data_IF_375498786801
#
_entry.id   IF_375498786801
#
_cell.length_a   1.000
_cell.length_b   1.000
_cell.length_c   1.000
_cell.angle_alpha   90.00
_cell.angle_beta   90.00
_cell.angle_gamma   90.00
#
_symmetry.space_group_name_H-M   'P 1'
#
loop_
_entity.id
_entity.type
_entity.pdbx_description
1 polymer ?
#
# COMPACT_ATOMS: atom_id res chain seq x y z
N UNK A 1 -8.41 4.89 -14.35
CA UNK A 1 -8.29 6.81 -14.70
C UNK A 1 -7.85 6.92 -16.08
N UNK A 2 -6.52 6.72 -16.68
CA UNK A 2 -5.64 7.14 -17.49
C UNK A 2 -6.56 5.62 -18.77
N UNK A 3 -6.74 4.78 -18.40
CA UNK A 3 -7.39 3.40 -19.52
C UNK A 3 -5.93 3.41 -19.87
N UNK A 4 -4.96 3.05 -18.77
CA UNK A 4 -3.28 2.23 -19.54
C UNK A 4 -2.70 1.59 -18.52
N UNK A 5 -3.04 1.60 -17.20
CA UNK A 5 -2.90 0.86 -16.06
C UNK A 5 -2.59 -0.74 -16.39
N UNK A 6 -2.01 -1.43 -16.72
CA UNK A 6 -1.62 -2.50 -17.15
C UNK A 6 -2.34 -3.97 -16.06
N UNK A 7 -2.57 -3.75 -14.88
CA UNK A 7 -3.20 -4.69 -14.12
C UNK A 7 -4.62 -4.39 -14.23
N UNK A 8 -5.14 -3.05 -14.21
CA UNK A 8 -6.51 -2.81 -14.77
C UNK A 8 -7.26 -3.25 -16.20
N UNK A 9 -6.23 -3.35 -16.90
CA UNK A 9 -6.81 -3.65 -18.72
C UNK A 9 -6.35 -5.15 -18.84
N UNK A 10 -5.57 -6.03 -18.21
CA UNK A 10 -5.28 -7.53 -17.71
C UNK A 10 -6.75 -7.95 -17.05
N UNK A 11 -7.18 -7.47 -16.10
CA UNK A 11 -8.32 -7.65 -15.42
C UNK A 11 -9.57 -7.58 -16.59
N UNK A 12 -9.36 -6.60 -16.86
CA UNK A 12 -10.38 -6.46 -17.81
C UNK A 12 -10.87 -7.31 -19.17
N UNK A 13 -9.89 -7.68 -19.31
CA UNK A 13 -9.34 -8.69 -20.87
C UNK A 13 -10.10 -9.76 -20.05
N UNK A 14 -9.24 -10.40 -19.08
CA UNK A 14 -9.57 -11.62 -18.59
C UNK A 14 -11.13 -11.71 -18.18
N UNK A 15 -11.66 -10.68 -17.42
CA UNK A 15 -13.37 -10.76 -16.88
C UNK A 15 -14.07 -10.98 -18.26
N UNK A 16 -13.81 -9.93 -19.18
CA UNK A 16 -14.33 -9.91 -20.79
C UNK A 16 -14.69 -11.00 -21.24
N UNK A 17 -13.16 -11.69 -21.73
CA UNK A 17 -13.46 -13.06 -21.79
C UNK A 17 -14.11 -14.19 -21.14
N UNK A 18 -13.99 -13.87 -19.96
CA UNK A 18 -14.83 -15.00 -19.25
C UNK A 18 -16.41 -14.86 -19.73
N UNK A 19 -17.04 -13.53 -19.62
CA UNK A 19 -18.39 -13.17 -19.61
C UNK A 19 -18.28 -13.67 -21.39
N UNK A 20 -17.64 -13.32 -22.37
CA UNK A 20 -18.21 -13.56 -23.87
C UNK A 20 -18.31 -15.42 -23.57
N UNK A 21 -17.10 -16.24 -23.24
CA UNK A 21 -17.53 -17.71 -23.25
C UNK A 21 -19.17 -17.83 -22.80
N UNK A 22 -19.27 -16.95 -21.90
CA UNK A 22 -20.54 -17.29 -20.73
C UNK A 22 -21.90 -17.04 -21.75
N UNK A 23 -22.00 -15.88 -22.56
CA UNK A 23 -23.07 -14.97 -23.04
C UNK A 23 -22.89 -14.80 -24.30
N UNK A 24 -21.50 -15.03 -25.08
CA UNK A 24 -21.22 -14.74 -26.51
C UNK A 24 -21.31 -12.93 -26.38
N UNK A 25 -22.04 -12.69 -27.74
CA UNK A 25 -21.48 -11.06 -28.21
C UNK A 25 -22.51 -9.74 -27.05
N UNK A 26 -22.88 -10.41 -26.32
CA UNK A 26 -23.82 -9.47 -25.27
C UNK A 26 -22.66 -9.19 -23.87
N UNK A 27 -21.38 -9.56 -24.10
CA UNK A 27 -20.59 -9.84 -22.63
C UNK A 27 -20.54 -8.38 -22.19
N UNK A 28 -20.53 -7.07 -22.85
CA UNK A 28 -20.13 -5.57 -23.06
C UNK A 28 -21.24 -4.80 -21.88
N UNK A 29 -22.32 -5.65 -22.38
CA UNK A 29 -23.50 -5.51 -21.41
C UNK A 29 -23.37 -5.54 -19.83
N UNK A 30 -22.96 -6.67 -19.57
CA UNK A 30 -22.68 -6.94 -18.03
C UNK A 30 -21.38 -6.01 -17.65
N UNK A 31 -20.41 -5.39 -18.44
CA UNK A 31 -19.42 -4.45 -17.98
C UNK A 31 -19.45 -2.30 -17.62
N UNK A 32 -19.60 -1.90 -16.63
CA UNK A 32 -19.03 -0.84 -17.06
C UNK A 32 -17.49 -0.33 -16.54
N UNK A 33 -17.47 1.23 -17.32
CA UNK A 33 -16.02 1.80 -16.83
C UNK A 33 -16.39 2.85 -16.76
N UNK A 34 -15.13 3.26 -15.55
CA UNK A 34 -14.80 4.51 -15.07
C UNK A 34 -13.65 5.01 -15.53
N UNK A 35 -13.20 6.39 -16.37
CA UNK A 35 -12.15 6.71 -16.69
C UNK A 35 -12.46 8.40 -16.80
N UNK A 36 -11.18 9.20 -17.40
CA UNK A 36 -11.11 10.01 -17.75
C UNK A 36 -11.49 10.47 -19.26
N UNK A 37 -11.82 11.49 -19.55
CA UNK A 37 -12.88 12.10 -20.72
C UNK A 37 -11.78 11.85 -21.72
N UNK A 38 -12.08 10.77 -23.37
CA UNK A 38 -10.76 10.61 -24.29
C UNK A 38 -9.60 9.67 -23.53
N UNK A 39 -9.76 9.26 -22.50
CA UNK A 39 -8.71 8.33 -22.72
C UNK A 39 -9.12 6.70 -23.42
N UNK A 40 -8.19 6.01 -23.37
CA UNK A 40 -8.27 4.44 -24.43
C UNK A 40 -9.41 3.77 -24.07
N UNK A 41 -9.92 3.63 -23.07
CA UNK A 41 -10.56 3.22 -22.36
C UNK A 41 -12.36 3.48 -22.29
N UNK A 42 -12.06 4.62 -23.27
CA UNK A 42 -14.00 5.70 -23.40
C UNK A 42 -13.45 4.67 -25.08
N UNK A 43 -13.18 4.72 -25.58
CA UNK A 43 -13.08 4.25 -27.38
C UNK A 43 -13.36 2.27 -27.31
N UNK A 44 -12.28 1.86 -26.36
CA UNK A 44 -12.52 0.31 -25.75
C UNK A 44 -13.69 -0.41 -25.17
N UNK A 45 -14.76 0.58 -24.35
CA UNK A 45 -15.60 0.41 -24.04
C UNK A 45 -17.07 0.63 -25.00
N UNK A 46 -16.56 1.71 -25.83
CA UNK A 46 -17.49 1.71 -26.77
C UNK A 46 -17.85 0.72 -27.98
N UNK A 47 -16.47 0.04 -28.16
CA UNK A 47 -16.10 -0.95 -29.15
C UNK A 47 -16.73 -2.01 -28.67
N UNK A 48 -16.72 -2.52 -27.09
CA UNK A 48 -17.11 -3.68 -26.85
C UNK A 48 -18.43 -3.96 -26.35
N UNK A 49 -19.43 -2.42 -26.18
CA UNK A 49 -20.56 -2.22 -25.76
C UNK A 49 -20.83 -2.08 -24.60
N UNK A 50 -20.10 -1.64 -23.89
CA UNK A 50 -20.00 -1.89 -22.15
C UNK A 50 -21.36 -0.67 -22.00
N UNK A 51 -22.09 -1.39 -21.11
CA UNK A 51 -23.25 -0.96 -20.27
C UNK A 51 -23.30 0.52 -19.92
N UNK A 52 -22.10 1.08 -19.54
CA UNK A 52 -22.16 2.25 -19.07
C UNK A 52 -20.84 3.06 -18.96
N UNK A 53 -20.04 4.30 -19.62
CA UNK A 53 -18.90 4.68 -19.26
C UNK A 53 -19.30 5.66 -18.44
N UNK A 54 -18.84 5.95 -17.38
CA UNK A 54 -18.73 7.00 -16.26
C UNK A 54 -17.40 7.82 -16.74
N UNK A 55 -17.47 9.32 -17.07
CA UNK A 55 -16.84 9.63 -16.93
C UNK A 55 -15.84 11.12 -15.84
N UNK A 56 -14.82 10.38 -15.47
CA UNK A 56 -14.56 11.10 -14.09
C UNK A 56 -13.62 12.10 -14.46
N UNK A 57 -13.43 13.18 -13.42
CA UNK A 57 -12.52 14.50 -12.81
C UNK A 57 -10.90 14.09 -13.72
N UNK A 58 -10.95 15.26 -14.57
CA UNK A 58 -9.47 14.75 -14.85
C UNK A 58 -7.77 15.01 -13.96
N UNK A 59 -8.36 16.19 -13.30
CA UNK A 59 -7.39 16.94 -12.56
C UNK A 59 -7.46 15.96 -11.36
N UNK A 60 -7.94 15.10 -10.95
CA UNK A 60 -8.27 14.43 -9.38
C UNK A 60 -7.18 13.20 -9.89
N UNK A 61 -6.05 12.88 -8.95
CA UNK A 61 -5.47 11.49 -8.86
C UNK A 61 -5.64 10.63 -8.03
N UNK A 62 -5.29 8.81 -8.30
CA UNK A 62 -6.20 7.77 -8.02
C UNK A 62 -6.08 7.99 -7.15
N UNK A 63 -5.02 8.04 -5.65
CA UNK A 63 -5.20 8.41 -4.11
C UNK A 63 -5.83 8.99 -3.51
N UNK A 64 -6.56 10.33 -4.45
CA UNK A 64 -7.35 11.48 -4.05
C UNK A 64 -8.70 11.30 -4.65
N UNK A 65 -9.10 10.18 -5.52
CA UNK A 65 -10.46 9.45 -5.96
C UNK A 65 -11.77 9.11 -5.20
N UNK A 66 -11.48 8.65 -4.05
CA UNK A 66 -12.37 7.76 -3.07
C UNK A 66 -14.14 8.65 -3.43
N UNK A 67 -13.72 9.71 -3.00
CA UNK A 67 -15.31 10.77 -3.51
C UNK A 67 -15.96 10.93 -4.48
N UNK A 68 -15.05 10.38 -5.59
CA UNK A 68 -15.77 10.82 -7.13
C UNK A 68 -16.11 8.95 -7.61
N UNK A 69 -16.28 8.92 -8.66
CA UNK A 69 -17.13 8.06 -9.24
C UNK A 69 -16.20 6.60 -9.01
N UNK A 70 -14.52 6.48 -9.08
CA UNK A 70 -14.21 5.73 -8.48
C UNK A 70 -14.09 5.17 -7.52
N UNK A 71 -14.59 5.97 -6.26
CA UNK A 71 -14.74 4.94 -4.77
C UNK A 71 -16.49 4.86 -4.96
N UNK A 72 -17.07 6.05 -5.09
CA UNK A 72 -19.02 5.79 -5.20
C UNK A 72 -19.83 4.87 -5.56
N UNK A 73 -19.45 4.91 -7.20
CA UNK A 73 -19.80 3.97 -8.23
C UNK A 73 -19.92 2.45 -7.37
N UNK A 74 -18.45 2.12 -7.13
CA UNK A 74 -18.39 0.33 -6.56
C UNK A 74 -18.92 0.36 -4.78
N UNK A 75 -19.11 1.18 -4.44
CA UNK A 75 -19.68 1.12 -2.81
C UNK A 75 -21.03 1.26 -3.03
N UNK A 76 -21.73 2.14 -4.28
CA UNK A 76 -23.39 2.26 -4.29
C UNK A 76 -24.08 0.80 -4.84
N UNK A 77 -23.13 0.00 -5.31
CA UNK A 77 -23.41 -1.28 -6.01
C UNK A 77 -22.87 -2.11 -4.97
N UNK A 78 -22.19 -2.02 -4.20
CA UNK A 78 -22.13 -2.71 -3.16
C UNK A 78 -23.33 -2.67 -1.86
N UNK A 79 -24.32 -1.21 -2.19
CA UNK A 79 -25.51 -1.30 -1.00
C UNK A 79 -24.97 -0.42 -0.48
N UNK A 80 -24.17 0.69 -0.50
CA UNK A 80 -23.63 1.56 0.87
C UNK A 80 -24.02 3.04 0.49
N UNK A 81 -25.17 3.16 1.65
CA UNK A 81 -25.82 5.00 1.35
C UNK A 81 -24.77 5.82 0.86
N UNK A 82 -24.60 6.15 -0.21
CA UNK A 82 -23.54 6.70 -0.97
C UNK A 82 -23.43 8.52 -0.67
N UNK A 83 -25.36 8.78 -0.86
CA UNK A 83 -25.47 10.10 -0.36
C UNK A 83 -25.77 10.28 1.09
N UNK A 84 -25.48 9.31 2.21
CA UNK A 84 -24.94 10.23 3.52
C UNK A 84 -23.47 10.05 3.73
N UNK A 85 -22.92 9.15 2.87
CA UNK A 85 -21.37 9.10 2.95
C UNK A 85 -20.99 10.60 2.50
N UNK A 86 -21.64 10.90 1.28
CA UNK A 86 -21.23 12.17 0.75
C UNK A 86 -21.38 13.44 1.45
N UNK A 87 -22.63 13.26 2.16
CA UNK A 87 -23.61 14.06 3.17
C UNK A 87 -22.37 14.54 4.36
N UNK A 88 -21.84 13.21 5.00
CA UNK A 88 -20.50 13.05 5.83
C UNK A 88 -19.21 14.26 5.44
N UNK A 89 -18.77 13.51 4.18
CA UNK A 89 -17.80 14.26 3.55
C UNK A 89 -17.72 16.33 3.52
N UNK A 90 -18.66 16.32 2.77
CA UNK A 90 -18.97 17.84 2.62
C UNK A 90 -19.45 18.17 3.91
N UNK A 91 -19.68 17.53 5.20
CA UNK A 91 -19.46 18.37 6.66
C UNK A 91 -18.23 18.66 7.02
N UNK A 92 -17.29 17.68 6.55
CA UNK A 92 -15.87 17.97 6.80
C UNK A 92 -15.32 18.85 6.03
N UNK A 93 -15.74 19.08 4.96
CA UNK A 93 -14.89 19.76 3.80
C UNK A 93 -15.44 21.52 4.47
N UNK A 94 -16.57 21.68 4.83
CA UNK A 94 -16.71 22.50 5.51
C UNK A 94 -16.26 23.48 6.89
N UNK A 95 -15.94 22.19 7.76
CA UNK A 95 -15.06 22.41 9.03
C UNK A 95 -13.61 22.64 8.30
N UNK A 96 -13.45 22.06 7.50
CA UNK A 96 -11.78 22.18 7.12
C UNK A 96 -11.59 23.84 6.19
N UNK A 97 -12.89 24.35 6.00
CA UNK A 97 -12.87 25.37 4.97
C UNK A 97 -12.45 26.70 5.84
N UNK A 98 -11.58 27.88 5.24
CA UNK A 98 -11.72 29.30 5.69
C UNK A 98 -13.03 29.84 5.81
N UNK A 99 -14.27 29.00 4.71
CA UNK A 99 -15.95 30.03 4.94
C UNK A 99 -16.79 29.45 6.09
N UNK A 100 -16.09 28.22 6.80
CA UNK A 100 -16.54 27.85 8.33
C UNK A 100 -16.84 28.91 9.00
N UNK A 101 -17.70 29.25 10.38
CA UNK A 101 -17.59 30.69 11.09
C UNK A 101 -16.19 30.81 12.15
N UNK A 102 -15.82 31.18 11.72
CA UNK A 102 -14.77 31.15 12.75
C UNK A 102 -13.49 32.95 12.87
N UNK A 103 -14.10 34.14 12.91
CA UNK A 103 -13.60 35.39 13.21
C UNK A 103 -12.23 34.99 14.48
N UNK A 104 -12.52 34.32 14.94
CA UNK A 104 -11.92 33.72 16.32
C UNK A 104 -11.41 31.91 16.91
N UNK A 105 -11.69 31.14 15.24
CA UNK A 105 -11.56 30.16 15.63
C UNK A 105 -9.77 29.44 15.87
N UNK A 106 -9.81 28.46 16.55
CA UNK A 106 -8.49 28.58 17.02
C UNK A 106 -8.13 27.65 15.75
N UNK A 107 -7.21 27.65 14.50
CA UNK A 107 -6.32 27.16 13.73
C UNK A 107 -6.73 25.13 13.86
N UNK A 108 -6.41 25.06 15.50
CA UNK A 108 -6.50 23.44 16.26
C UNK A 108 -7.85 22.91 15.73
N UNK A 109 -8.99 23.59 15.64
CA UNK A 109 -9.91 23.59 15.51
C UNK A 109 -10.60 22.95 14.49
N UNK A 110 -9.62 23.54 13.18
CA UNK A 110 -9.70 22.80 11.82
C UNK A 110 -9.20 21.33 11.28
N UNK A 111 -10.43 20.49 11.68
CA UNK A 111 -9.60 18.56 11.52
C UNK A 111 -8.81 18.47 10.61
N UNK A 112 -8.49 18.89 9.83
CA UNK A 112 -7.85 18.38 8.00
C UNK A 112 -6.08 19.87 8.71
N UNK A 113 -6.32 20.61 8.64
CA UNK A 113 -5.25 21.75 9.31
C UNK A 113 -4.73 21.06 10.33
N UNK A 114 -5.23 20.58 11.65
CA UNK A 114 -4.46 20.45 13.00
C UNK A 114 -3.69 19.07 12.27
N UNK A 115 -4.63 17.99 11.87
CA UNK A 115 -4.25 16.62 11.87
C UNK A 115 -3.06 16.91 10.23
N UNK A 116 -2.72 17.55 9.49
CA UNK A 116 -2.20 17.53 8.59
C UNK A 116 -0.65 18.10 8.90
N UNK A 117 -0.79 19.52 9.93
CA UNK A 117 0.07 20.08 11.10
C UNK A 117 0.55 19.07 11.52
N UNK A 118 0.43 18.65 12.21
CA UNK A 118 0.90 17.22 13.64
C UNK A 118 1.42 16.27 12.36
N UNK A 119 1.06 15.76 11.22
CA UNK A 119 2.10 15.09 10.28
C UNK A 119 3.17 15.56 10.02
N UNK A 120 2.92 16.88 9.51
CA UNK A 120 4.06 17.44 8.75
C UNK A 120 5.45 17.90 9.94
N UNK A 121 4.90 18.58 10.87
CA UNK A 121 5.95 18.83 11.75
C UNK A 121 6.59 17.61 12.76
N UNK A 122 5.87 16.48 12.94
CA UNK A 122 6.01 15.38 13.73
C UNK A 122 6.94 14.78 12.84
N UNK A 123 6.72 15.11 11.41
CA UNK A 123 7.71 14.40 10.50
C UNK A 123 8.99 14.36 10.14
N UNK A 124 9.36 16.40 9.97
CA UNK A 124 10.45 17.09 10.20
C UNK A 124 11.08 16.71 10.95
N UNK A 125 10.56 16.35 12.40
CA UNK A 125 11.28 16.07 13.75
C UNK A 125 11.41 14.68 14.00
N UNK A 126 11.84 14.01 12.89
CA UNK A 126 12.00 12.34 12.77
C UNK A 126 10.91 11.67 13.33
N UNK A 127 9.76 12.22 13.26
CA UNK A 127 8.30 11.32 14.01
C UNK A 127 7.55 10.89 12.61
N UNK A 128 8.48 10.20 11.45
CA UNK A 128 7.96 9.84 10.20
C UNK A 128 7.59 8.43 9.94
N UNK A 129 7.45 7.86 11.12
CA UNK A 129 5.97 6.44 10.70
C UNK A 129 5.15 6.59 11.46
N UNK A 130 4.18 6.71 10.81
CA UNK A 130 2.75 7.21 10.71
C UNK A 130 2.15 6.13 11.27
N UNK A 131 2.02 5.02 12.64
CA UNK A 131 1.43 4.36 12.55
C UNK A 131 -0.08 3.54 13.23
N UNK A 132 -0.70 3.17 12.04
CA UNK A 132 -2.32 3.32 12.41
C UNK A 132 -2.59 1.95 13.44
N UNK A 133 -3.45 2.48 14.43
CA UNK A 133 -4.19 1.58 15.07
C UNK A 133 -5.57 1.63 15.11
N UNK A 134 -6.15 0.31 14.61
CA UNK A 134 -7.72 1.02 13.81
C UNK A 134 -8.55 -0.81 14.14
N UNK A 135 -9.63 -0.69 14.90
CA UNK A 135 -10.50 -1.41 14.91
C UNK A 135 -10.67 -2.50 13.19
N UNK A 136 -10.95 -3.81 13.39
CA UNK A 136 -11.07 -4.62 12.25
C UNK A 136 -11.61 -4.21 11.00
N UNK A 137 -13.38 -3.25 11.26
CA UNK A 137 -13.71 -3.49 10.64
C UNK A 137 -13.38 -2.14 9.85
N UNK A 138 -12.04 -1.22 9.93
CA UNK A 138 -11.33 -0.36 9.48
C UNK A 138 -10.14 -0.67 8.65
N UNK A 139 -10.06 -1.99 9.10
CA UNK A 139 -8.90 -2.37 8.51
C UNK A 139 -8.22 -2.40 6.66
N UNK A 140 -9.27 -2.48 5.99
CA UNK A 140 -9.23 -2.14 4.59
C UNK A 140 -9.11 -0.38 4.33
N UNK A 141 -9.57 0.50 5.60
CA UNK A 141 -8.78 1.80 5.01
C UNK A 141 -7.80 2.03 5.21
N UNK A 142 -7.06 1.09 6.20
CA UNK A 142 -5.68 1.74 6.04
C UNK A 142 -4.70 1.18 4.75
N UNK A 143 -5.10 0.52 4.02
CA UNK A 143 -5.18 0.20 2.59
C UNK A 143 -4.35 1.40 1.83
N UNK A 144 -5.73 2.08 1.73
CA UNK A 144 -5.90 3.39 1.23
C UNK A 144 -5.14 4.66 1.85
N UNK A 145 -5.02 4.84 3.12
CA UNK A 145 -4.24 5.49 4.19
C UNK A 145 -2.97 5.22 3.69
N UNK A 146 -2.33 4.17 3.34
CA UNK A 146 -1.00 3.81 2.87
C UNK A 146 -0.65 4.20 1.27
N UNK A 147 -1.49 4.13 0.80
CA UNK A 147 -1.36 4.77 -0.66
C UNK A 147 -1.31 6.18 -0.11
N UNK A 148 -2.34 6.80 -0.03
CA UNK A 148 -2.52 8.67 0.33
C UNK A 148 -1.14 9.21 0.89
N UNK A 149 -0.68 8.39 1.65
CA UNK A 149 0.60 8.87 2.47
C UNK A 149 1.80 8.74 2.18
N UNK A 150 1.91 7.50 1.33
CA UNK A 150 3.24 7.40 0.66
C UNK A 150 3.37 7.62 -0.31
N UNK A 151 2.20 7.38 -1.29
CA UNK A 151 2.83 8.22 -2.62
C UNK A 151 2.72 9.76 -2.72
N UNK A 152 1.74 10.62 -1.94
CA UNK A 152 1.99 11.85 -1.85
C UNK A 152 3.01 12.37 -1.19
N UNK A 153 3.79 11.95 0.05
CA UNK A 153 4.66 12.77 0.70
C UNK A 153 6.09 11.76 0.69
N UNK A 154 6.70 10.55 0.13
CA UNK A 154 7.52 9.42 0.16
C UNK A 154 8.50 10.11 -1.62
N UNK A 155 9.20 11.32 -1.58
CA UNK A 155 9.72 11.81 -2.76
C UNK A 155 10.52 12.69 -2.60
N UNK A 156 11.88 13.55 -3.30
CA UNK A 156 12.76 14.13 -3.09
C UNK A 156 13.58 13.91 -1.75
N UNK A 157 14.03 12.79 -1.16
CA UNK A 157 14.35 12.36 -0.30
C UNK A 157 13.73 12.40 1.65
N UNK A 158 12.20 12.61 1.36
CA UNK A 158 11.37 12.75 2.96
C UNK A 158 10.39 12.04 2.44
N UNK A 159 9.29 12.18 3.44
CA UNK A 159 8.25 11.18 3.41
C UNK A 159 7.54 10.61 4.82
N UNK A 160 6.39 10.64 4.56
CA UNK A 160 5.84 9.45 5.75
C UNK A 160 5.59 8.43 5.90
N UNK A 161 6.18 7.69 6.37
CA UNK A 161 6.11 6.02 6.05
C UNK A 161 4.37 5.60 6.69
N UNK A 162 3.55 5.08 6.33
CA UNK A 162 2.55 4.67 7.06
C UNK A 162 2.56 3.41 7.38
N UNK A 163 2.41 2.17 8.60
CA UNK A 163 2.24 1.30 8.86
C UNK A 163 1.31 0.95 9.17
N UNK A 164 0.73 0.14 8.53
CA UNK A 164 -1.17 -0.08 8.41
C UNK A 164 -1.30 -1.91 9.04
N UNK A 165 -1.80 -2.34 9.89
CA UNK A 165 -1.90 -3.62 10.17
C UNK A 165 -1.13 -4.18 10.80
N UNK A 166 -0.05 -3.87 11.74
CA UNK A 166 1.42 -3.69 12.97
C UNK A 166 0.21 -4.26 13.50
N UNK A 167 0.41 -5.24 14.55
CA UNK A 167 -0.41 -5.69 15.44
C UNK A 167 0.32 -4.65 16.87
N UNK A 168 -0.68 -4.48 17.15
CA UNK A 168 -0.20 -3.43 18.68
C UNK A 168 0.82 -4.29 19.55
N UNK A 169 2.24 -3.86 20.17
CA UNK A 169 2.95 -4.35 21.09
C UNK A 169 3.44 -3.57 22.16
N UNK A 170 4.38 -4.42 23.10
CA UNK A 170 4.86 -3.47 24.33
C UNK A 170 5.58 -1.99 23.90
N UNK A 171 4.88 -1.02 24.27
CA UNK A 171 5.69 0.21 24.02
C UNK A 171 7.35 0.19 23.95
N UNK A 172 7.94 -0.79 24.62
CA UNK A 172 9.56 -0.69 24.52
C UNK A 172 9.84 -1.28 22.99
N UNK A 173 9.04 -2.01 22.49
CA UNK A 173 9.63 -2.24 21.21
C UNK A 173 9.34 -1.21 20.13
N UNK A 174 9.47 0.13 20.31
CA UNK A 174 8.83 1.69 19.49
C UNK A 174 10.18 1.99 19.68
N UNK A 175 10.46 2.59 18.89
CA UNK A 175 11.76 3.56 18.36
C UNK A 175 10.85 5.15 18.85
N UNK A 176 11.72 5.98 19.02
CA UNK A 176 10.98 7.67 19.34
C UNK A 176 10.66 8.21 17.31
N UNK A 177 10.59 7.39 16.80
CA UNK A 177 10.24 8.10 14.98
C UNK A 177 8.47 7.64 15.20
N UNK A 178 8.13 7.03 15.95
CA UNK A 178 6.40 6.59 15.91
C UNK A 178 5.98 7.89 16.02
N UNK A 179 4.54 8.04 15.30
CA UNK A 179 3.51 8.81 15.43
C UNK A 179 2.45 7.89 15.41
N UNK A 180 1.22 7.71 16.50
CA UNK A 180 0.62 6.73 16.21
C UNK A 180 -0.97 7.42 15.93
N UNK A 181 -1.69 6.44 15.30
CA UNK A 181 -3.01 7.22 15.03
C UNK A 181 -4.14 6.02 15.06
N UNK A 182 -5.06 6.29 16.68
CA UNK A 182 -5.77 5.64 16.61
C UNK A 182 -7.50 5.76 16.44
N UNK A 183 -8.06 4.88 15.80
CA UNK A 183 -9.31 4.96 15.16
C UNK A 183 -10.05 4.38 16.07
N UNK A 184 -11.28 5.34 16.71
CA UNK A 184 -12.64 4.84 17.70
C UNK A 184 -13.36 4.36 16.64
N UNK A 185 -14.37 3.38 16.80
CA UNK A 185 -15.62 3.71 16.34
C UNK A 185 -16.71 3.25 17.83
N UNK A 186 -17.92 4.54 17.50
CA UNK A 186 -18.46 4.50 18.91
C UNK A 186 -20.02 3.58 18.79
N UNK A 187 -20.31 3.42 17.20
CA UNK A 187 -21.42 2.19 17.21
C UNK A 187 -21.47 0.80 17.68
N UNK A 188 -21.70 0.34 18.27
CA UNK A 188 -21.91 -1.09 18.63
C UNK A 188 -21.91 -1.92 18.11
N UNK A 189 -22.96 -1.49 16.92
CA UNK A 189 -23.29 -2.84 15.70
C UNK A 189 -21.44 -3.46 14.79
N UNK A 190 -20.79 -2.18 14.66
CA UNK A 190 -19.28 -2.00 13.89
C UNK A 190 -18.27 -2.67 14.90
N UNK A 191 -18.26 -2.66 16.00
CA UNK A 191 -17.33 -2.88 16.76
C UNK A 191 -17.44 -4.13 17.36
N UNK A 192 -15.82 -4.63 17.42
CA UNK A 192 -15.59 -6.31 18.15
C UNK A 192 -15.27 -5.49 19.70
N UNK A 193 -15.85 -5.58 20.76
CA UNK A 193 -15.73 -5.07 22.15
C UNK A 193 -14.40 -5.84 22.54
N UNK A 194 -14.28 -6.86 22.75
CA UNK A 194 -12.43 -7.24 23.22
C UNK A 194 -11.63 -7.08 22.86
N UNK A 195 -11.46 -6.86 21.23
CA UNK A 195 -10.75 -6.67 20.34
C UNK A 195 -9.87 -5.18 20.82
N UNK A 196 -11.67 -3.95 20.72
CA UNK A 196 -11.10 -3.14 20.46
C UNK A 196 -10.97 -2.85 22.36
N UNK A 197 -11.11 -3.28 22.96
CA UNK A 197 -10.68 -2.73 24.60
C UNK A 197 -9.60 -3.61 24.68
N UNK A 198 -8.63 -4.25 24.13
CA UNK A 198 -7.10 -4.61 23.87
C UNK A 198 -6.31 -3.47 23.08
N UNK A 199 -6.91 -3.05 22.07
CA UNK A 199 -6.75 -2.27 21.42
C UNK A 199 -6.36 -0.57 21.79
N UNK A 200 -7.83 -0.02 22.85
CA UNK A 200 -7.70 0.71 23.79
C UNK A 200 -6.66 0.80 24.70
N UNK A 201 -6.34 -0.28 25.79
CA UNK A 201 -5.28 -0.63 26.55
C UNK A 201 -3.85 -0.57 25.94
N UNK A 202 -3.48 -0.57 24.92
CA UNK A 202 -2.48 -0.80 24.82
C UNK A 202 -2.30 0.59 24.00
N UNK A 203 -2.99 1.34 23.15
CA UNK A 203 -2.74 2.60 22.97
C UNK A 203 -2.67 3.41 24.61
N UNK A 204 -3.22 3.23 25.75
CA UNK A 204 -3.47 3.83 26.96
C UNK A 204 -2.15 3.56 27.24
N UNK A 205 -1.34 2.52 27.24
CA UNK A 205 0.35 2.18 27.73
C UNK A 205 1.17 2.82 26.54
N UNK A 206 0.86 3.12 25.27
CA UNK A 206 2.09 4.09 24.28
C UNK A 206 1.43 5.36 24.90
N UNK A 207 0.47 5.98 25.48
CA UNK A 207 0.50 7.66 25.75
C UNK A 207 1.55 7.72 27.30
N UNK A 208 1.06 6.65 28.11
CA UNK A 208 1.96 6.78 29.29
C UNK A 208 3.53 6.06 29.07
N UNK A 209 4.21 5.90 28.20
CA UNK A 209 5.11 5.64 27.67
C UNK A 209 5.71 6.87 27.12
N UNK A 210 5.27 7.66 27.18
CA UNK A 210 5.31 9.56 26.43
C UNK A 210 5.50 9.19 24.55
N UNK A 211 4.76 8.12 23.55
CA UNK A 211 4.56 8.52 22.29
C UNK A 211 3.40 9.80 22.30
N UNK A 212 3.71 10.01 20.64
CA UNK A 212 2.26 11.27 20.62
C UNK A 212 1.12 10.08 19.65
N UNK A 213 -0.33 10.11 20.25
CA UNK A 213 -0.89 9.63 20.18
C UNK A 213 -2.12 10.45 19.48
N UNK A 214 -2.75 9.90 18.21
CA UNK A 214 -3.93 10.97 18.04
C UNK A 214 -4.96 10.57 17.57
N UNK A 215 -6.10 10.70 18.34
CA UNK A 215 -7.61 9.48 18.50
C UNK A 215 -8.48 10.41 17.14
N UNK A 216 -8.90 9.75 16.28
CA UNK A 216 -9.96 9.89 15.64
C UNK A 216 -11.03 9.17 15.76
N UNK A 217 -11.92 9.88 16.69
CA UNK A 217 -13.68 9.21 16.69
C UNK A 217 -14.17 9.39 15.51
N UNK A 218 -15.23 7.97 15.09
CA UNK A 218 -15.73 7.88 14.02
C UNK A 218 -17.34 7.33 14.76
N UNK A 219 -18.70 7.79 14.39
CA UNK A 219 -19.78 7.42 14.89
C UNK A 219 -19.84 6.44 14.23
N UNK A 220 -19.75 5.64 13.31
CA UNK A 220 -19.82 4.71 12.20
C UNK A 220 -19.37 4.78 11.32
N UNK A 221 -19.00 3.49 10.37
CA UNK A 221 -18.79 3.65 9.15
C UNK A 221 -18.77 3.76 8.09
N UNK A 222 -20.07 5.06 7.86
CA UNK A 222 -20.26 5.98 6.74
C UNK A 222 -19.28 7.45 7.41
N UNK A 223 -18.89 7.71 8.62
CA UNK A 223 -18.22 8.54 8.63
C UNK A 223 -16.68 8.76 8.09
N UNK A 224 -16.55 7.10 7.38
CA UNK A 224 -15.52 7.14 5.79
C UNK A 224 -15.51 8.46 5.22
N UNK A 225 -16.58 8.84 4.93
CA UNK A 225 -16.93 10.02 3.53
C UNK A 225 -16.04 11.10 4.75
N UNK A 226 -16.26 11.36 5.98
CA UNK A 226 -15.68 12.58 6.50
C UNK A 226 -14.40 12.25 6.37
N UNK A 227 -13.73 10.85 6.70
CA UNK A 227 -12.46 10.67 6.56
C UNK A 227 -11.68 10.40 5.66
N UNK A 228 -12.20 10.16 4.22
CA UNK A 228 -12.01 10.63 2.94
C UNK A 228 -11.30 12.27 2.86
N UNK A 229 -12.28 12.94 3.18
CA UNK A 229 -11.97 14.32 2.59
C UNK A 229 -10.73 14.63 3.81
N UNK A 230 -11.05 14.04 4.89
CA UNK A 230 -10.06 14.58 6.15
C UNK A 230 -8.76 14.28 5.78
N UNK A 231 -8.18 13.27 5.15
CA UNK A 231 -6.77 12.81 4.86
C UNK A 231 -6.40 13.15 3.91
N UNK A 232 -7.36 13.85 2.89
CA UNK A 232 -7.14 14.36 1.85
C UNK A 232 -6.14 16.08 1.98
N UNK A 233 -7.29 16.47 3.06
CA UNK A 233 -6.74 17.62 2.98
C UNK A 233 -5.35 17.91 4.17
N UNK A 234 -5.36 17.16 4.66
CA UNK A 234 -4.12 17.22 5.90
C UNK A 234 -3.18 16.23 5.16
N UNK A 235 -3.23 15.23 4.17
CA UNK A 235 -1.62 15.04 3.42
C UNK A 235 -1.37 16.15 2.30
N UNK A 236 -2.16 16.99 1.74
CA UNK A 236 -1.78 18.00 1.41
C UNK A 236 -1.31 19.25 2.05
N UNK A 237 -1.51 19.53 2.90
CA UNK A 237 -0.66 20.14 4.67
C UNK A 237 0.23 19.82 4.62
N UNK A 238 0.27 18.43 5.25
CA UNK A 238 1.92 17.71 5.33
C UNK A 238 2.82 17.69 4.37
N UNK A 239 2.42 17.59 3.23
CA UNK A 239 3.06 18.26 2.00
C UNK A 239 3.91 19.40 1.87
N UNK A 240 3.03 20.27 2.02
CA UNK A 240 3.48 22.00 2.17
C UNK A 240 4.69 22.04 3.17
N UNK A 241 4.18 21.14 4.22
CA UNK A 241 5.42 21.62 5.25
C UNK A 241 6.68 20.98 5.00
N UNK A 242 6.81 19.70 4.52
CA UNK A 242 7.58 19.10 4.14
C UNK A 242 8.11 19.57 3.28
N UNK A 243 7.88 20.28 2.47
CA UNK A 243 7.89 21.49 1.25
C UNK A 243 8.40 20.08 -0.04
N UNK A 244 6.86 19.30 -0.15
CA UNK A 244 7.07 18.58 -1.67
C UNK A 244 5.81 18.75 -1.96
N UNK A 245 5.67 18.21 -3.46
CA UNK A 245 4.03 18.37 -3.96
C UNK A 245 3.60 17.05 -3.60
N UNK A 246 2.81 17.43 -2.56
CA UNK A 246 1.34 15.88 -2.50
C UNK A 246 0.81 15.27 -3.86
N UNK A 247 1.13 15.93 -4.86
CA UNK A 247 0.12 15.63 -5.57
C UNK A 247 0.52 15.07 -7.58
N UNK A 248 1.90 14.42 -7.62
CA UNK A 248 2.87 13.86 -8.10
C UNK A 248 3.19 13.02 -7.62
N UNK A 249 3.92 11.86 -8.49
CA UNK A 249 4.68 10.56 -8.20
C UNK A 249 5.56 10.17 -9.67
N UNK A 250 6.70 11.06 -8.99
CA UNK A 250 7.46 11.09 -10.34
C UNK A 250 8.54 9.21 -10.10
N UNK A 251 8.35 8.85 -9.15
CA UNK A 251 8.98 7.53 -9.02
C UNK A 251 8.78 6.31 -9.50
N UNK A 252 6.80 6.06 -10.08
CA UNK A 252 5.84 5.43 -10.53
C UNK A 252 6.27 4.97 -11.50
N UNK A 253 6.75 6.07 -12.66
CA UNK A 253 7.09 5.58 -13.73
C UNK A 253 8.11 4.76 -14.50
N UNK A 254 9.17 4.75 -13.82
CA UNK A 254 10.92 3.79 -13.79
C UNK A 254 10.34 2.49 -13.59
N UNK A 255 9.33 2.37 -12.89
CA UNK A 255 8.86 0.73 -12.35
C UNK A 255 8.28 0.26 -13.55
N UNK A 256 7.45 0.81 -13.98
CA UNK A 256 7.03 0.62 -15.72
C UNK A 256 7.42 0.14 -16.40
N UNK A 257 8.36 1.10 -16.71
CA UNK A 257 9.28 1.19 -17.87
C UNK A 257 10.22 -0.28 -17.50
N UNK A 258 11.08 -0.20 -16.84
CA UNK A 258 11.96 -1.56 -16.37
C UNK A 258 10.72 -2.84 -16.60
N UNK A 259 9.54 -2.63 -16.21
CA UNK A 259 8.65 -4.03 -16.35
C UNK A 259 8.18 -4.17 -17.95
N UNK A 260 8.19 -3.11 -18.55
CA UNK A 260 7.74 -3.36 -19.89
C UNK A 260 9.02 -3.69 -20.68
N UNK A 261 10.02 -3.18 -20.01
CA UNK A 261 11.28 -3.96 -20.70
C UNK A 261 11.59 -5.32 -20.60
N UNK A 262 11.02 -5.30 -19.47
CA UNK A 262 11.27 -7.24 -19.00
C UNK A 262 10.42 -7.97 -19.80
N UNK A 263 8.70 -7.41 -20.49
CA UNK A 263 7.82 -8.40 -21.27
C UNK A 263 8.37 -7.95 -22.57
N UNK A 264 8.55 -7.03 -23.08
CA UNK A 264 9.71 -6.99 -24.33
C UNK A 264 10.37 -7.51 -24.45
N UNK A 265 11.68 -8.61 -23.33
CA UNK A 265 12.86 -9.68 -23.72
C UNK A 265 11.66 -10.84 -23.29
N UNK A 266 11.28 -11.13 -22.77
CA UNK A 266 9.96 -12.06 -22.70
C UNK A 266 9.42 -12.76 -23.88
N UNK A 267 9.25 -11.47 -24.31
CA UNK A 267 8.42 -11.22 -26.11
C UNK A 267 9.34 -12.08 -27.18
N UNK A 268 10.46 -11.66 -27.00
CA UNK A 268 11.43 -12.13 -27.75
C UNK A 268 12.51 -13.42 -27.64
N UNK A 269 12.89 -13.24 -25.99
CA UNK A 269 13.97 -14.90 -25.86
C UNK A 269 12.62 -15.91 -25.27
N UNK A 270 11.38 -15.78 -25.21
CA UNK A 270 10.32 -16.74 -24.45
C UNK A 270 10.80 -16.64 -22.74
N UNK A 271 11.69 -16.36 -22.40
CA UNK A 271 11.90 -16.33 -20.70
C UNK A 271 12.41 -14.94 -20.34
N UNK A 272 12.17 -14.89 -18.98
CA UNK A 272 12.70 -13.23 -18.28
C UNK A 272 14.04 -13.57 -17.70
N UNK A 273 15.01 -12.63 -17.58
CA UNK A 273 16.46 -12.90 -17.42
C UNK A 273 16.45 -13.44 -15.96
N UNK A 274 17.41 -14.16 -15.98
CA UNK A 274 17.48 -15.10 -15.13
C UNK A 274 18.90 -14.05 -13.93
N UNK A 275 18.83 -14.44 -13.19
CA UNK A 275 19.42 -13.96 -11.94
C UNK A 275 20.88 -14.92 -10.61
N UNK A 276 22.36 -14.66 -11.07
CA UNK A 276 22.83 -15.48 -10.43
C UNK A 276 22.40 -15.65 -8.59
N UNK A 277 22.03 -16.44 -8.25
CA UNK A 277 21.26 -16.56 -6.46
C UNK A 277 23.19 -16.37 -6.20
N UNK A 278 22.70 -15.55 -4.72
CA UNK A 278 24.38 -15.13 -3.72
C UNK A 278 24.41 -16.76 -3.13
N UNK A 279 23.26 -17.44 -2.88
CA UNK A 279 23.13 -18.52 -1.96
C UNK A 279 21.84 -19.72 -2.23
N UNK A 280 22.03 -20.97 -2.44
CA UNK A 280 20.74 -21.66 -2.33
C UNK A 280 20.91 -22.59 -0.87
N UNK A 281 19.91 -22.39 -0.33
CA UNK A 281 19.60 -23.30 0.82
C UNK A 281 18.02 -23.91 1.07
N UNK A 282 17.82 -24.78 0.71
CA UNK A 282 16.35 -25.65 0.40
C UNK A 282 15.53 -25.20 1.35
N UNK A 283 14.18 -24.68 1.18
CA UNK A 283 13.55 -24.48 0.33
C UNK A 283 14.17 -22.69 -0.36
N UNK A 284 14.58 -21.92 0.33
CA UNK A 284 15.21 -20.96 -0.07
C UNK A 284 16.51 -20.79 -1.16
N UNK A 285 16.27 -19.93 -1.61
CA UNK A 285 17.43 -18.95 -2.53
C UNK A 285 17.25 -17.70 -2.20
N UNK A 286 18.65 -17.40 -1.93
CA UNK A 286 19.04 -15.89 -1.78
C UNK A 286 19.57 -15.19 -2.96
N UNK A 287 18.82 -13.78 -3.26
CA UNK A 287 19.48 -12.73 -4.36
C UNK A 287 20.09 -11.54 -3.28
N UNK A 288 21.18 -11.41 -3.59
CA UNK A 288 22.07 -9.79 -2.72
C UNK A 288 23.42 -9.73 -3.41
N UNK A 289 23.75 -8.86 -2.69
CA UNK A 289 24.82 -8.45 -3.31
C UNK A 289 25.98 -9.46 -3.29
N UNK A 290 26.95 -10.16 -4.02
CA UNK A 290 27.75 -10.89 -4.26
C UNK A 290 28.54 -10.23 -2.92
N UNK A 291 28.30 -11.98 -1.78
CA UNK A 291 29.00 -11.81 -0.63
C UNK A 291 29.66 -13.58 -0.20
N UNK A 292 30.05 -13.55 0.91
CA UNK A 292 30.90 -14.78 0.98
C UNK A 292 29.77 -15.16 2.42
N UNK A 293 28.70 -15.80 2.26
CA UNK A 293 27.94 -16.29 3.00
C UNK A 293 27.86 -17.67 3.57
N UNK A 294 27.78 -18.33 4.69
CA UNK A 294 27.88 -19.47 4.62
C UNK A 294 26.55 -20.41 4.79
N UNK A 295 25.47 -19.53 5.34
CA UNK A 295 24.28 -19.51 5.23
C UNK A 295 22.95 -18.36 5.19
N UNK A 296 21.91 -18.79 4.79
CA UNK A 296 21.05 -17.69 4.22
C UNK A 296 20.71 -16.53 5.81
N UNK A 297 20.89 -17.57 6.52
CA UNK A 297 20.59 -16.76 8.43
C UNK A 297 21.79 -15.65 8.25
N UNK A 298 22.89 -16.15 8.15
CA UNK A 298 24.54 -15.42 8.59
C UNK A 298 24.00 -14.41 7.68
N UNK A 299 23.81 -14.06 6.52
CA UNK A 299 23.54 -13.21 4.93
C UNK A 299 22.51 -12.80 5.66
N UNK A 300 20.98 -12.89 6.33
CA UNK A 300 19.99 -11.95 6.83
C UNK A 300 20.57 -10.99 8.28
N UNK A 301 21.50 -11.81 8.82
CA UNK A 301 22.41 -11.51 10.42
C UNK A 301 22.67 -10.20 10.01
N UNK A 302 23.65 -10.17 8.93
CA UNK A 302 24.44 -9.55 8.66
C UNK A 302 23.86 -8.13 7.53
N UNK A 303 22.77 -8.36 7.35
CA UNK A 303 21.96 -7.62 6.26
C UNK A 303 21.23 -6.19 7.83
N UNK A 304 20.30 -7.17 8.31
CA UNK A 304 19.77 -6.60 9.46
C UNK A 304 21.00 -5.87 10.98
N UNK A 305 22.42 -6.52 10.54
CA UNK A 305 23.22 -5.64 11.72
C UNK A 305 23.70 -4.21 10.31
N UNK A 306 23.03 -3.99 9.72
CA UNK A 306 23.50 -2.81 9.28
C UNK A 306 22.26 -1.67 9.53
N UNK A 307 21.33 -2.18 10.64
CA UNK A 307 20.24 -1.25 10.66
C UNK A 307 20.33 -0.50 11.13
N UNK A 308 20.24 0.82 10.92
CA UNK A 308 20.19 2.64 11.66
C UNK A 308 18.53 2.44 12.11
N UNK A 309 18.61 3.24 13.92
CA UNK A 309 17.77 3.43 14.32
C UNK A 309 16.30 3.87 13.79
N UNK A 310 16.33 4.76 12.74
CA UNK A 310 15.77 5.77 12.00
C UNK A 310 15.04 4.26 10.38
N UNK A 311 15.53 3.56 10.72
CA UNK A 311 15.50 2.44 9.55
C UNK A 311 14.12 1.70 10.14
N UNK A 312 13.53 1.47 8.89
CA UNK A 312 12.53 0.27 8.86
C UNK A 312 12.76 -1.06 7.95
N UNK A 313 11.92 -1.65 8.60
CA UNK A 313 11.86 -3.34 7.10
C UNK A 313 10.65 -2.93 6.58
N UNK A 314 10.40 -3.65 5.70
CA UNK A 314 9.68 -3.73 4.18
C UNK A 314 9.60 -5.05 3.45
N UNK A 315 8.61 -5.82 4.55
CA UNK A 315 7.89 -6.95 3.59
C UNK A 315 7.33 -7.12 2.13
N UNK A 316 7.95 -7.38 1.35
CA UNK A 316 7.39 -7.25 0.21
C UNK A 316 7.08 -8.17 -0.60
N UNK A 317 5.76 -8.69 -0.60
CA UNK A 317 5.15 -10.03 -0.87
C UNK A 317 4.82 -10.24 -2.15
N UNK A 318 5.42 -10.94 -3.29
CA UNK A 318 4.90 -11.41 -4.46
C UNK A 318 4.28 -12.90 -4.50
N UNK A 319 3.30 -12.51 -3.55
CA UNK A 319 2.89 -14.56 -3.11
C UNK A 319 1.32 -13.82 -3.16
N UNK A 320 0.55 -15.21 -3.35
CA UNK A 320 -0.79 -14.89 -3.54
C UNK A 320 -1.10 -14.49 -1.52
N UNK A 321 -2.12 -13.83 -1.32
CA UNK A 321 -2.72 -13.53 -0.39
C UNK A 321 -3.92 -14.72 0.38
N UNK A 322 -3.42 -15.42 1.26
CA UNK A 322 -4.14 -16.64 1.64
C UNK A 322 -3.84 -16.36 3.21
N UNK A 323 -4.66 -17.21 4.20
CA UNK A 323 -5.11 -16.35 5.65
C UNK A 323 -3.31 -17.06 6.23
N UNK A 324 -3.33 -18.68 6.04
CA UNK A 324 -1.92 -18.81 6.56
C UNK A 324 -0.70 -17.95 5.97
N UNK A 325 -0.76 -18.13 4.75
CA UNK A 325 0.32 -17.20 4.47
C UNK A 325 0.82 -16.04 5.60
N UNK A 326 -0.88 -15.17 5.32
CA UNK A 326 -0.69 -13.67 6.08
C UNK A 326 -0.08 -13.80 7.52
N UNK A 327 -0.90 -14.71 8.05
CA UNK A 327 -0.09 -15.10 9.51
C UNK A 327 1.11 -15.23 9.65
N UNK A 328 1.67 -16.39 9.00
CA UNK A 328 3.24 -16.09 8.82
C UNK A 328 4.30 -15.06 8.56
N UNK A 329 4.25 -14.36 7.56
CA UNK A 329 4.15 -13.07 7.09
C UNK A 329 4.08 -12.53 8.24
N UNK A 330 3.33 -11.62 9.10
CA UNK A 330 2.76 -11.76 10.07
C UNK A 330 3.43 -11.47 11.64
N UNK A 331 3.64 -12.88 11.42
CA UNK A 331 4.55 -13.58 12.58
C UNK A 331 6.64 -12.95 12.69
N UNK A 332 6.70 -13.01 10.88
CA UNK A 332 7.95 -12.46 10.59
C UNK A 332 8.20 -11.10 11.09
N UNK A 333 6.99 -10.25 10.61
CA UNK A 333 6.93 -8.48 10.96
C UNK A 333 6.97 -8.50 12.56
N UNK A 334 5.95 -9.00 13.11
CA UNK A 334 6.55 -8.84 14.64
C UNK A 334 7.68 -9.45 15.43
N UNK A 335 7.91 -10.32 14.97
CA UNK A 335 9.75 -10.67 14.98
C UNK A 335 10.68 -9.84 14.76
N UNK A 336 10.97 -9.53 13.65
CA UNK A 336 11.73 -8.34 13.37
C UNK A 336 11.47 -6.83 14.01
N UNK A 337 10.13 -6.27 14.16
CA UNK A 337 9.68 -5.25 15.32
C UNK A 337 10.48 -5.50 16.52
N UNK A 338 10.36 -6.44 17.13
CA UNK A 338 10.59 -6.60 18.20
C UNK A 338 11.99 -6.92 18.65
N UNK A 339 12.91 -7.44 17.63
CA UNK A 339 14.18 -7.53 17.69
C UNK A 339 14.76 -6.48 17.42
N UNK A 340 14.68 -5.30 16.42
CA UNK A 340 15.07 -4.24 15.89
C UNK A 340 14.67 -2.95 16.75
N UNK A 341 13.44 -3.30 17.32
CA UNK A 341 13.15 -1.87 17.42
C UNK A 341 12.58 -1.14 16.20
N UNK A 342 12.53 -1.25 14.89
CA UNK A 342 11.94 -0.43 13.92
C UNK A 342 10.38 -0.70 13.36
N UNK A 343 10.29 0.31 12.70
CA UNK A 343 9.01 0.31 12.12
C UNK A 343 9.02 -1.27 10.97
N UNK A 344 7.87 -1.44 10.97
CA UNK A 344 7.84 -2.73 9.64
C UNK A 344 6.32 -2.50 8.82
N UNK A 345 6.51 -2.96 7.66
CA UNK A 345 5.73 -2.63 6.64
C UNK A 345 5.47 -4.16 5.79
N UNK A 346 4.66 -4.42 5.98
CA UNK A 346 3.97 -5.90 4.75
C UNK A 346 3.04 -5.20 3.71
N UNK A 347 3.30 -5.58 2.62
CA UNK A 347 2.38 -5.38 1.14
C UNK A 347 2.93 -6.31 0.22
N UNK A 348 1.47 -6.76 -0.55
CA UNK A 348 1.47 -7.58 -1.87
C UNK A 348 1.68 -7.07 -3.05
N UNK A 349 2.94 -7.73 -3.26
CA UNK A 349 2.99 -6.75 -4.92
C UNK A 349 2.22 -8.12 -6.20
N UNK A 350 2.07 -7.27 -6.92
CA UNK A 350 1.93 -5.64 -7.60
C UNK A 350 1.53 -4.59 -6.92
N UNK A 351 0.35 -5.00 -5.87
CA UNK A 351 -0.24 -4.23 -5.67
C UNK A 351 0.63 -2.55 -4.89
N UNK A 352 1.33 -3.19 -3.77
CA UNK A 352 2.41 -2.35 -3.43
C UNK A 352 3.16 -0.79 -4.05
N UNK A 353 3.44 -1.42 -6.18
CA UNK A 353 3.91 -0.77 -6.53
C UNK A 353 3.23 0.49 -7.01
N UNK A 354 1.93 0.71 -6.20
CA UNK A 354 0.88 1.70 -6.53
C UNK A 354 0.46 1.90 -5.38
N UNK A 355 1.33 2.17 -4.46
CA UNK A 355 0.96 2.50 -2.81
C UNK A 355 2.76 3.11 -2.37
N UNK A 356 2.96 2.35 -1.43
CA UNK A 356 4.58 2.63 -0.98
C UNK A 356 5.76 2.79 -1.81
N UNK A 357 5.73 1.62 -2.80
CA UNK A 357 6.53 1.59 -4.00
C UNK A 357 7.59 3.56 -4.58
N UNK A 358 6.25 4.49 -4.87
CA UNK A 358 6.65 5.94 -4.37
C UNK A 358 7.68 5.98 -3.07
N UNK A 359 7.45 5.86 -2.37
CA UNK A 359 8.18 6.10 -1.10
C UNK A 359 9.16 5.62 -0.85
N UNK A 360 9.39 3.78 -1.30
CA UNK A 360 10.07 2.77 -1.49
C UNK A 360 12.13 3.51 -2.27
N UNK A 361 11.46 4.12 -3.48
CA UNK A 361 12.04 4.74 -4.36
C UNK A 361 12.65 6.53 -3.89
N UNK A 362 11.84 7.04 -3.78
CA UNK A 362 11.80 8.09 -3.55
C UNK A 362 11.90 9.13 -2.22
N UNK A 363 11.74 8.53 -1.28
CA UNK A 363 11.52 8.54 0.00
C UNK A 363 13.33 8.46 0.49
N UNK A 364 13.53 8.79 1.80
CA UNK A 364 14.54 8.90 2.91
C UNK A 364 15.11 7.33 2.28
N UNK A 365 16.44 7.38 2.60
CA UNK A 365 17.37 5.94 2.25
C UNK A 365 17.47 4.76 3.53
N UNK A 366 16.13 5.02 4.53
CA UNK A 366 15.86 4.06 5.45
C UNK A 366 15.18 2.86 5.61
N UNK A 367 14.85 2.17 4.39
CA UNK A 367 14.31 1.27 3.87
C UNK A 367 15.66 -0.14 4.03
N UNK A 368 15.15 -0.94 4.29
CA UNK A 368 15.52 -2.45 4.65
C UNK A 368 14.48 -3.34 3.77
N UNK A 369 15.05 -3.26 2.68
CA UNK A 369 14.08 -4.29 2.04
C UNK A 369 13.89 -5.88 1.83
N UNK A 370 13.02 -6.42 1.89
CA UNK A 370 13.12 -7.86 2.05
C UNK A 370 11.77 -8.46 1.11
N UNK A 371 12.09 -8.52 -0.30
CA UNK A 371 11.70 -8.90 -1.15
C UNK A 371 11.03 -10.45 -1.52
N UNK A 372 9.97 -10.80 -1.35
CA UNK A 372 9.54 -12.33 -1.30
C UNK A 372 8.92 -13.07 -2.53
N UNK A 373 9.44 -13.96 -2.86
CA UNK A 373 8.87 -14.54 -4.36
C UNK A 373 8.63 -15.65 -4.22
N UNK A 374 7.73 -16.66 -4.79
CA UNK A 374 7.50 -18.22 -4.87
C UNK A 374 7.41 -18.52 -6.47
N UNK A 375 6.89 -19.69 -6.59
CA UNK A 375 6.55 -20.07 -7.75
C UNK A 375 5.08 -20.18 -7.82
N UNK A 376 4.61 -19.95 -8.99
CA UNK A 376 2.81 -19.90 -8.59
C UNK A 376 2.29 -21.32 -9.06
N UNK A 377 1.62 -21.97 -7.78
CA UNK A 377 0.81 -22.79 -8.07
C UNK A 377 0.10 -23.25 -9.42
N UNK A 378 -0.97 -22.29 -9.70
CA UNK A 378 -1.50 -22.19 -10.82
C UNK A 378 -1.04 -21.18 -11.69
N UNK A 379 -0.74 -21.01 -12.68
CA UNK A 379 -0.69 -19.68 -13.65
C UNK A 379 -1.71 -19.37 -15.05
N UNK A 380 -2.11 -18.24 -15.04
CA UNK A 380 -3.06 -17.91 -15.54
C UNK A 380 -2.84 -17.54 -17.05
N UNK A 381 -3.39 -17.79 -18.11
CA UNK A 381 -2.96 -16.96 -19.41
C UNK A 381 -3.57 -15.24 -19.57
N UNK A 382 -2.93 -14.35 -19.78
CA UNK A 382 -3.61 -13.02 -20.23
C UNK A 382 -3.97 -13.13 -21.78
N UNK A 383 -5.23 -12.83 -21.66
CA UNK A 383 -5.73 -12.81 -22.92
C UNK A 383 -5.15 -11.65 -23.95
N UNK A 384 -5.00 -12.26 -25.03
CA UNK A 384 -4.35 -11.32 -26.49
C UNK A 384 -2.69 -11.13 -26.02
N UNK A 385 -2.25 -11.43 -24.80
CA UNK A 385 -0.68 -11.14 -24.39
C UNK A 385 -0.22 -12.88 -24.47
N UNK A 386 1.61 -12.70 -25.20
CA UNK A 386 2.24 -13.98 -25.61
C UNK A 386 2.56 -14.57 -23.37
N UNK A 387 2.38 -13.68 -22.59
CA UNK A 387 3.01 -13.75 -21.20
C UNK A 387 1.73 -13.88 -20.49
N UNK A 388 2.10 -14.68 -19.15
CA UNK A 388 0.63 -15.42 -18.37
C UNK A 388 0.40 -13.85 -16.92
N UNK A 389 -0.21 -14.07 -16.34
CA UNK A 389 -0.30 -13.42 -15.07
C UNK A 389 0.60 -13.64 -14.23
N UNK A 390 0.96 -14.90 -13.87
CA UNK A 390 2.11 -15.22 -13.23
C UNK A 390 3.82 -14.30 -13.85
N UNK A 391 4.11 -14.63 -15.12
CA UNK A 391 4.97 -13.88 -15.96
C UNK A 391 5.07 -12.35 -15.82
N UNK A 392 3.71 -11.55 -16.03
CA UNK A 392 3.90 -10.38 -15.55
C UNK A 392 4.11 -9.78 -14.27
N UNK A 393 3.65 -10.48 -13.02
CA UNK A 393 3.70 -10.25 -11.47
C UNK A 393 5.30 -10.92 -11.63
N UNK A 394 6.29 -12.10 -11.61
CA UNK A 394 7.70 -11.53 -12.02
C UNK A 394 8.34 -10.57 -12.36
N UNK A 395 7.88 -10.25 -14.10
CA UNK A 395 8.37 -9.05 -14.27
C UNK A 395 8.63 -7.88 -13.51
N UNK A 396 7.19 -7.64 -13.07
CA UNK A 396 7.23 -6.76 -12.22
C UNK A 396 7.62 -6.33 -10.75
N UNK A 397 7.98 -7.63 -10.08
CA UNK A 397 9.20 -7.89 -9.25
C UNK A 397 10.64 -7.70 -9.23
N UNK A 398 10.79 -8.12 -10.56
CA UNK A 398 12.35 -8.07 -11.34
C UNK A 398 12.47 -6.39 -11.41
N UNK A 399 11.71 -5.84 -11.69
CA UNK A 399 11.80 -4.33 -12.61
C UNK A 399 11.92 -3.35 -11.29
N UNK A 400 10.97 -3.84 -10.20
CA UNK A 400 10.84 -2.94 -8.73
C UNK A 400 12.41 -3.09 -8.12
N UNK A 401 13.12 -4.20 -8.15
CA UNK A 401 13.88 -5.01 -7.64
C UNK A 401 15.33 -4.04 -8.13
N UNK A 402 15.30 -3.90 -9.67
CA UNK A 402 15.76 -3.38 -10.30
C UNK A 402 16.11 -1.85 -10.42
N UNK A 403 15.01 -1.41 -9.92
CA UNK A 403 14.73 0.05 -9.40
C UNK A 403 15.24 0.44 -7.96
N UNK A 404 14.95 -0.06 -6.93
CA UNK A 404 15.68 0.09 -5.59
C UNK A 404 16.90 0.03 -5.95
N UNK A 405 17.46 -1.09 -6.13
CA UNK A 405 18.95 -1.47 -6.67
C UNK A 405 19.59 -0.23 -7.29
N UNK A 406 19.10 0.59 -8.13
CA UNK A 406 19.73 1.60 -8.62
C UNK A 406 19.53 3.11 -8.12
N UNK A 407 18.60 3.01 -7.14
CA UNK A 407 18.22 4.14 -6.38
C UNK A 407 18.96 3.79 -5.02
N UNK A 408 20.10 2.72 -4.67
CA UNK A 408 20.71 2.48 -3.83
C UNK A 408 20.49 1.69 -2.07
N UNK A 409 19.29 1.23 -2.56
CA UNK A 409 18.66 0.56 -1.49
C UNK A 409 19.05 -0.37 -1.19
N UNK A 410 19.01 -0.65 0.29
CA UNK A 410 19.22 -2.01 0.87
C UNK A 410 18.37 -3.08 0.71
N UNK A 411 18.68 -4.23 0.02
CA UNK A 411 17.58 -4.54 -0.48
C UNK A 411 17.93 -6.17 -0.75
N UNK A 412 17.13 -7.50 -0.13
CA UNK A 412 17.49 -8.67 -0.54
C UNK A 412 16.28 -9.48 -1.17
N UNK A 413 16.43 -10.22 -1.96
CA UNK A 413 15.36 -11.22 -2.33
C UNK A 413 15.22 -12.54 -2.09
N UNK A 414 14.57 -12.99 -1.78
CA UNK A 414 14.54 -14.45 -1.20
C UNK A 414 12.97 -15.13 -2.06
N UNK A 415 13.45 -16.28 -2.89
CA UNK A 415 12.77 -17.05 -3.45
C UNK A 415 12.39 -18.11 -2.24
N UNK A 416 11.04 -18.01 -2.18
CA UNK A 416 10.69 -19.15 -1.14
C UNK A 416 10.14 -21.21 -1.83
N UNK A 417 10.62 -21.21 -3.28
CA UNK A 417 10.04 -22.08 -3.79
C UNK A 417 8.45 -22.11 -4.09
N UNK A 418 8.35 -23.76 -4.52
CA UNK A 418 6.75 -23.99 -5.00
C UNK A 418 6.04 -24.00 -3.49
N UNK A 419 6.49 -24.23 -2.41
CA UNK A 419 5.08 -24.65 -1.14
C UNK A 419 5.63 -23.32 -0.18
N UNK A 420 5.00 -22.04 -0.69
CA UNK A 420 5.19 -21.08 0.33
C UNK A 420 4.86 -20.78 2.15
N UNK A 421 4.13 -21.84 2.62
CA UNK A 421 4.49 -22.04 3.88
C UNK A 421 5.65 -22.47 4.18
N UNK A 422 6.21 -23.58 3.83
CA UNK A 422 7.69 -24.16 3.77
C UNK A 422 8.60 -23.43 3.80
N UNK A 423 8.69 -22.27 2.49
CA UNK A 423 9.35 -21.32 2.44
C UNK A 423 9.41 -20.43 3.68
N UNK A 424 8.04 -19.57 4.19
CA UNK A 424 7.66 -18.52 5.34
C UNK A 424 8.22 -19.38 6.43
N UNK A 425 8.26 -20.97 6.77
CA UNK A 425 9.00 -21.31 8.19
C UNK A 425 10.24 -21.53 7.69
N UNK A 426 10.70 -21.62 6.77
CA UNK A 426 12.23 -21.64 6.75
C UNK A 426 12.76 -20.60 6.75
N UNK A 427 12.07 -19.31 6.05
CA UNK A 427 12.81 -17.61 6.69
C UNK A 427 12.58 -17.49 7.86
N UNK A 428 11.48 -17.70 8.57
CA UNK A 428 11.27 -17.43 9.77
C UNK A 428 12.40 -17.80 10.98
N UNK A 429 12.91 -19.27 10.36
CA UNK A 429 13.75 -19.93 11.40
C UNK A 429 15.03 -19.45 11.12
N UNK A 430 15.33 -19.10 9.71
CA UNK A 430 16.61 -17.97 9.68
C UNK A 430 17.01 -16.97 9.76
N UNK A 431 15.57 -16.48 10.22
CA UNK A 431 15.46 -14.53 11.34
C UNK A 431 15.71 -14.70 12.75
N UNK A 432 15.51 -15.67 13.00
CA UNK A 432 15.50 -16.21 14.65
C UNK A 432 17.03 -16.20 15.01
#
# INVERSE_FOLDING_TARGET
KSGTTTEALSYGDYFYGKLEDLKGGGAGGNMASITDPGSPLVDLSHERGYRKVFLNFTDIGGRYSALSYFGLLPAALMGVDVGELLVRALRMRYACSPEAPAADRDPAENPGLALGATLGELGLRGRNKVTFLMPEALATFGMWLEQLLAESTGKEGTGLLPVTGEPIGDPSVYGDDRLFVHFRLKNAADRNPKADETLDRGVDALRDAGHPVVTIEMGDLLDLGQEFFRWEIATAIAGAILGINAFDQPNVQESKDNTNRLLDVYEREGQLPEEEPALVEEPLVLYAEKGTYQSIAEALAGFFGKAQPEDYVALMAYLTEEQDTQQLLQDIRVHLRDKLHLATTLGYGPRFLHSTGQLHKGGPNTGLFIQLTADDAVDVPLPGQPYSFGTLKRAQALGDLQSLRKHGRRVVRIHLGPDVQKGLAALQKAIK
#
